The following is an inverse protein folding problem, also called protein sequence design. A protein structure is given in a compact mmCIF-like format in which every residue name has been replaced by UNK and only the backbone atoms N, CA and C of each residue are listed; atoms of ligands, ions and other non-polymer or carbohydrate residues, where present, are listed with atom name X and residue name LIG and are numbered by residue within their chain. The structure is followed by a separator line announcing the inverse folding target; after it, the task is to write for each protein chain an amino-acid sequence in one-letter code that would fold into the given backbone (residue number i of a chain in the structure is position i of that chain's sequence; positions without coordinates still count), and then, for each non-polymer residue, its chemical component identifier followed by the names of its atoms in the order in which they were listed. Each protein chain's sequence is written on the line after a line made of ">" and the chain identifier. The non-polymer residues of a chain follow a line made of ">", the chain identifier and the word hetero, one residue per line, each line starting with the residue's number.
data_IF_761817733422
#
_entry.id   IF_761817733422
#
_cell.length_a   1.000
_cell.length_b   1.000
_cell.length_c   1.000
_cell.angle_alpha   90.00
_cell.angle_beta   90.00
_cell.angle_gamma   90.00
#
_symmetry.space_group_name_H-M   'P 1'
#
loop_
_entity.id
_entity.type
_entity.pdbx_description
1 polymer ?
#
# COMPACT_ATOMS: atom_id res chain seq x y z
N UNK A 1 -14.37 -10.81 9.51
CA UNK A 1 -13.88 -9.03 9.30
C UNK A 1 -14.86 -8.37 8.47
N UNK A 2 -15.66 -7.00 9.38
CA UNK A 2 -16.87 -7.08 8.55
C UNK A 2 -16.59 -5.49 8.26
N UNK A 3 -16.74 -5.22 6.78
CA UNK A 3 -16.63 -4.31 6.25
C UNK A 3 -16.98 -2.61 6.92
N UNK A 4 -16.71 -1.97 7.28
CA UNK A 4 -17.94 -0.65 7.73
C UNK A 4 -18.16 0.33 6.51
N UNK A 5 -19.74 -0.19 6.17
CA UNK A 5 -20.24 0.40 4.80
C UNK A 5 -20.09 2.19 4.99
N UNK A 6 -19.89 3.16 4.25
CA UNK A 6 -19.71 4.62 4.50
C UNK A 6 -21.43 5.47 4.57
N UNK A 7 -21.40 6.14 5.35
CA UNK A 7 -22.93 6.81 5.86
C UNK A 7 -23.07 7.86 4.94
N UNK A 8 -22.11 8.86 5.51
CA UNK A 8 -22.32 10.41 5.47
C UNK A 8 -20.91 10.90 4.91
N UNK A 9 -21.16 11.81 3.60
CA UNK A 9 -20.15 11.98 2.92
C UNK A 9 -19.85 13.57 3.03
N UNK A 10 -19.45 14.31 3.32
CA UNK A 10 -19.43 16.00 3.39
C UNK A 10 -17.93 16.00 2.67
N UNK A 11 -18.58 16.90 1.32
CA UNK A 11 -17.74 17.28 0.24
C UNK A 11 -17.47 19.02 0.60
N UNK A 12 -16.71 19.84 0.64
CA UNK A 12 -16.40 20.82 0.79
C UNK A 12 -15.63 21.55 -0.46
N UNK A 13 -15.74 23.05 -0.41
CA UNK A 13 -15.05 24.09 -1.64
C UNK A 13 -14.11 23.94 -1.98
N UNK A 14 -13.10 22.40 -2.13
CA UNK A 14 -11.90 22.19 -2.35
C UNK A 14 -11.66 20.89 -2.89
N UNK A 15 -10.19 20.19 -2.73
CA UNK A 15 -10.20 18.81 -3.31
C UNK A 15 -10.58 17.73 -1.86
N UNK A 16 -11.25 18.24 -1.00
CA UNK A 16 -11.23 17.43 0.42
C UNK A 16 -13.06 17.17 0.99
N UNK A 17 -13.00 15.61 1.02
CA UNK A 17 -14.33 15.41 1.91
C UNK A 17 -14.04 15.03 3.31
N UNK A 18 -14.84 14.80 4.00
CA UNK A 18 -15.39 14.35 5.30
C UNK A 18 -15.87 12.85 4.97
N UNK A 19 -15.54 12.17 5.33
CA UNK A 19 -16.06 10.44 5.13
C UNK A 19 -16.61 9.88 6.52
N UNK A 20 -18.01 9.30 6.67
CA UNK A 20 -18.36 8.78 8.02
C UNK A 20 -18.70 7.70 7.75
N UNK A 21 -18.02 6.37 8.56
CA UNK A 21 -18.92 4.88 8.18
C UNK A 21 -19.22 4.47 9.02
N UNK A 22 -20.37 3.82 9.30
CA UNK A 22 -20.94 3.08 10.48
C UNK A 22 -21.27 1.27 10.51
N UNK A 23 -20.46 0.71 11.68
CA UNK A 23 -20.70 -0.46 11.27
C UNK A 23 -22.03 -1.22 11.18
N UNK A 24 -22.37 -2.21 10.23
CA UNK A 24 -23.67 -2.96 10.42
C UNK A 24 -23.65 -3.24 12.25
N UNK A 25 -25.34 -3.97 12.74
CA UNK A 25 -25.03 -4.35 13.94
C UNK A 25 -24.67 -5.37 13.95
N UNK A 26 -23.52 -5.23 15.35
CA UNK A 26 -23.04 -6.60 15.52
C UNK A 26 -23.93 -8.30 14.87
N UNK A 27 -24.05 -8.91 14.62
CA UNK A 27 -24.24 -10.30 14.31
C UNK A 27 -24.52 -11.06 15.51
N UNK A 28 -25.39 -11.69 16.21
CA UNK A 28 -25.76 -12.55 17.31
C UNK A 28 -25.13 -14.38 16.81
N UNK A 29 -23.73 -13.71 16.82
CA UNK A 29 -22.55 -14.59 16.71
C UNK A 29 -21.91 -15.14 17.96
N UNK A 30 -21.77 -16.05 18.63
CA UNK A 30 -21.28 -16.44 20.01
C UNK A 30 -19.92 -16.58 19.91
N UNK A 31 -19.01 -15.74 18.71
CA UNK A 31 -17.28 -15.62 18.62
C UNK A 31 -16.95 -14.64 19.07
N UNK A 32 -15.57 -14.32 19.50
CA UNK A 32 -14.82 -13.83 20.13
C UNK A 32 -14.50 -12.18 19.14
N UNK A 33 -14.63 -11.18 19.84
CA UNK A 33 -14.31 -9.67 19.46
C UNK A 33 -14.29 -9.22 18.29
N UNK A 34 -15.82 -8.73 17.64
CA UNK A 34 -16.07 -8.55 15.94
C UNK A 34 -14.87 -7.24 15.78
N UNK A 35 -14.20 -8.29 14.50
CA UNK A 35 -13.08 -7.05 13.76
C UNK A 35 -13.34 -6.61 12.96
N UNK A 36 -13.18 -5.41 12.94
CA UNK A 36 -13.80 -4.63 11.39
C UNK A 36 -12.43 -4.11 10.37
N UNK A 37 -13.43 -3.86 9.19
CA UNK A 37 -11.87 -3.40 8.49
C UNK A 37 -13.08 -2.30 7.71
N UNK A 38 -11.70 -1.41 7.13
CA UNK A 38 -11.81 -0.12 6.38
C UNK A 38 -10.70 -0.20 5.29
N UNK A 39 -11.23 -0.15 4.22
CA UNK A 39 -10.20 -0.35 2.60
C UNK A 39 -10.12 1.08 2.24
N UNK A 40 -8.95 1.66 2.42
CA UNK A 40 -8.41 3.05 1.30
C UNK A 40 -7.53 3.22 1.06
N UNK A 41 -7.53 4.03 -0.05
CA UNK A 41 -6.12 3.98 -0.92
C UNK A 41 -5.00 4.82 -0.38
N UNK A 42 -3.94 3.84 -1.03
CA UNK A 42 -2.44 3.99 -0.40
C UNK A 42 -1.97 5.18 -0.35
N UNK A 43 -2.71 6.01 -1.79
CA UNK A 43 -2.20 7.10 -2.24
C UNK A 43 -2.74 8.56 -1.07
N UNK A 44 -3.85 8.35 -0.41
CA UNK A 44 -3.64 9.05 0.77
C UNK A 44 -3.45 8.63 1.88
N UNK A 45 -3.30 7.49 2.32
CA UNK A 45 -3.27 6.62 3.45
C UNK A 45 -2.70 7.72 4.33
N UNK A 46 -1.40 8.61 4.39
CA UNK A 46 -0.93 9.27 5.52
C UNK A 46 -1.85 10.56 6.09
N UNK A 47 -2.75 10.93 4.99
CA UNK A 47 -4.24 12.02 5.02
C UNK A 47 -4.87 11.26 6.13
N UNK A 48 -5.26 9.90 5.62
CA UNK A 48 -6.71 9.42 6.21
C UNK A 48 -5.83 9.11 7.38
N UNK A 49 -4.96 8.37 7.75
CA UNK A 49 -4.34 8.09 9.29
C UNK A 49 -3.93 9.14 10.23
N UNK A 50 -3.82 10.89 9.37
CA UNK A 50 -3.93 11.33 10.28
C UNK A 50 -4.72 12.29 10.70
N UNK A 51 -6.14 11.93 10.28
CA UNK A 51 -7.75 12.86 10.39
C UNK A 51 -8.40 11.60 11.02
N UNK A 52 -7.88 10.00 10.85
CA UNK A 52 -8.98 9.63 11.67
C UNK A 52 -9.27 9.50 13.05
N UNK A 53 -10.63 9.41 13.12
CA UNK A 53 -11.20 9.07 14.49
C UNK A 53 -11.97 8.19 14.49
N UNK A 54 -11.95 7.14 15.29
CA UNK A 54 -12.70 6.22 16.08
C UNK A 54 -13.64 5.99 16.94
N UNK A 55 -14.68 5.80 17.18
CA UNK A 55 -15.43 5.92 18.26
C UNK A 55 -16.24 4.67 18.16
N UNK A 56 -17.17 4.60 19.23
CA UNK A 56 -17.70 3.46 19.52
C UNK A 56 -19.13 3.36 20.44
N UNK A 57 -20.13 3.29 20.87
CA UNK A 57 -21.25 3.77 21.53
C UNK A 57 -20.88 3.22 22.86
N UNK A 58 -20.79 2.35 23.06
CA UNK A 58 -20.18 1.88 25.03
C UNK A 58 -18.79 2.27 25.44
N UNK A 59 -18.30 3.41 24.85
CA UNK A 59 -16.99 3.88 25.07
C UNK A 59 -15.96 3.30 24.89
N UNK A 60 -15.43 1.74 24.29
CA UNK A 60 -15.19 0.71 24.35
C UNK A 60 -13.64 1.59 24.03
N UNK A 61 -12.52 1.24 24.04
CA UNK A 61 -11.27 1.40 23.53
C UNK A 61 -11.13 0.43 22.38
N UNK A 62 -10.34 1.58 21.31
CA UNK A 62 -10.49 0.64 19.52
C UNK A 62 -8.94 0.55 19.54
N UNK A 63 -8.36 -0.78 19.33
CA UNK A 63 -6.81 -0.83 18.77
C UNK A 63 -7.27 -0.74 16.99
N UNK A 64 -6.62 0.57 16.46
CA UNK A 64 -6.16 0.55 15.23
C UNK A 64 -4.77 -0.49 14.78
N UNK A 65 -5.02 -0.77 14.05
CA UNK A 65 -4.11 -1.92 13.24
C UNK A 65 -4.48 -1.31 11.81
N UNK A 66 -3.12 -0.09 11.20
CA UNK A 66 -2.74 0.25 10.04
C UNK A 66 -1.90 -1.42 9.62
N UNK A 67 -3.11 -1.74 8.48
CA UNK A 67 -2.05 -2.89 7.75
C UNK A 67 -0.97 -2.05 7.15
N UNK A 68 0.42 -3.09 7.70
CA UNK A 68 1.41 -2.54 7.13
C UNK A 68 1.15 -3.48 5.59
N UNK A 69 1.30 -2.16 4.58
CA UNK A 69 1.56 -3.38 3.38
C UNK A 69 2.94 -3.77 3.86
N UNK A 70 3.36 -4.94 3.63
CA UNK A 70 4.58 -5.29 3.24
C UNK A 70 5.84 -4.22 2.55
N UNK A 71 6.56 -3.49 3.71
CA UNK A 71 7.59 -2.21 3.36
C UNK A 71 8.49 -2.73 2.72
N UNK A 72 8.20 -4.04 1.86
CA UNK A 72 9.46 -5.08 0.78
C UNK A 72 9.17 -3.82 -0.49
N UNK A 73 8.84 -2.68 -0.42
CA UNK A 73 9.09 -1.48 -1.58
C UNK A 73 9.33 -0.16 -1.11
N UNK A 74 9.48 0.24 -0.06
CA UNK A 74 9.96 1.57 -0.01
C UNK A 74 10.21 2.28 2.01
N UNK A 75 10.89 1.63 2.33
CA UNK A 75 12.09 2.03 3.37
C UNK A 75 13.00 1.11 4.14
N UNK A 76 14.27 1.43 2.68
CA UNK A 76 14.85 0.65 2.68
C UNK A 76 15.48 2.02 3.68
N UNK A 77 15.47 2.46 5.04
CA UNK A 77 16.63 3.22 6.17
C UNK A 77 17.60 1.66 6.26
N UNK A 78 18.62 1.82 5.45
CA UNK A 78 19.74 1.16 5.10
C UNK A 78 20.00 1.33 6.61
N UNK A 79 20.50 0.20 7.33
CA UNK A 79 21.87 -0.16 8.43
C UNK A 79 22.03 -1.81 8.70
N UNK A 80 20.71 -2.64 8.83
CA UNK A 80 20.51 -3.69 9.45
C UNK A 80 20.11 -5.13 8.95
N UNK A 81 19.88 -5.24 7.87
CA UNK A 81 19.18 -6.74 7.07
C UNK A 81 19.65 -6.91 6.11
N UNK A 82 20.78 -6.71 5.52
CA UNK A 82 21.69 -7.17 4.15
C UNK A 82 21.64 -8.32 4.27
N UNK A 83 20.73 -9.20 3.55
CA UNK A 83 20.72 -10.55 3.36
C UNK A 83 21.73 -11.43 3.13
N UNK A 84 22.70 -11.96 3.49
CA UNK A 84 24.16 -13.04 2.93
C UNK A 84 23.60 -13.27 0.90
N UNK A 85 24.43 -12.76 0.22
CA UNK A 85 24.19 -12.77 -0.98
C UNK A 85 25.26 -13.99 -1.37
N UNK A 86 24.43 -15.38 -1.42
CA UNK A 86 24.75 -17.01 -2.03
C UNK A 86 24.87 -16.96 -3.25
N UNK A 87 25.75 -17.76 -3.86
CA UNK A 87 25.87 -17.94 -5.31
C UNK A 87 24.85 -19.42 -6.06
N UNK A 88 23.48 -19.04 -6.05
CA UNK A 88 23.18 -20.43 -6.26
C UNK A 88 21.94 -20.16 -7.39
N UNK A 89 21.27 -20.74 -7.56
CA UNK A 89 20.06 -20.60 -8.95
C UNK A 89 20.44 -21.27 -10.26
N UNK A 90 20.14 -20.87 -11.27
CA UNK A 90 19.71 -21.36 -12.71
C UNK A 90 21.35 -21.27 -13.13
N UNK A 91 22.39 -21.67 -13.47
CA UNK A 91 23.45 -22.18 -14.06
C UNK A 91 24.23 -21.48 -13.05
N UNK A 92 24.25 -22.02 -11.68
CA UNK A 92 25.29 -21.72 -10.34
C UNK A 92 25.54 -23.43 -10.39
N UNK A 93 27.11 -23.57 -10.35
CA UNK A 93 27.31 -24.94 -9.60
C UNK A 93 27.48 -24.72 -8.06
N UNK A 94 27.63 -25.87 -7.76
CA UNK A 94 28.64 -26.53 -6.77
C UNK A 94 29.96 -25.46 -6.21
N UNK A 95 30.67 -25.12 -6.86
CA UNK A 95 31.75 -24.40 -6.90
C UNK A 95 31.69 -22.76 -6.87
N UNK A 96 30.52 -22.42 -7.03
CA UNK A 96 29.93 -20.94 -7.44
C UNK A 96 29.45 -21.25 -5.92
N UNK A 97 28.66 -22.03 -5.34
CA UNK A 97 28.06 -22.14 -3.91
C UNK A 97 29.11 -22.07 -3.05
N UNK A 98 30.14 -22.96 -3.39
CA UNK A 98 31.18 -23.09 -2.52
C UNK A 98 32.43 -21.42 -2.15
N UNK A 99 32.13 -21.17 -3.64
CA UNK A 99 33.19 -19.22 -3.29
C UNK A 99 32.17 -18.61 -2.87
N UNK A 100 31.29 -18.56 -2.39
CA UNK A 100 30.24 -17.63 -1.34
C UNK A 100 30.51 -17.85 -0.18
N UNK A 101 30.83 -19.13 -0.10
CA UNK A 101 31.39 -19.83 1.32
C UNK A 101 32.79 -19.55 1.75
N UNK A 102 33.59 -18.43 1.17
CA UNK A 102 35.11 -18.29 1.47
C UNK A 102 35.09 -18.19 2.96
N UNK A 103 35.80 -18.57 3.99
CA UNK A 103 35.93 -18.20 5.31
C UNK A 103 35.33 -18.77 6.07
N UNK A 104 34.27 -19.82 5.87
CA UNK A 104 33.23 -20.52 6.38
C UNK A 104 33.75 -21.91 6.44
N UNK A 105 33.14 -22.30 7.68
CA UNK A 105 33.46 -23.72 8.23
C UNK A 105 32.91 -24.63 7.20
N UNK A 106 33.29 -25.68 6.59
CA UNK A 106 32.53 -26.82 5.88
C UNK A 106 33.18 -28.16 6.62
N UNK A 107 32.31 -28.91 5.84
CA UNK A 107 32.73 -30.28 5.86
C UNK A 107 32.16 -30.98 4.79
N UNK A 108 33.10 -31.77 3.58
CA UNK A 108 33.01 -32.30 2.87
C UNK A 108 33.48 -33.71 2.53
N UNK A 109 32.41 -34.93 1.96
CA UNK A 109 32.28 -35.78 2.18
C UNK A 109 33.06 -36.19 0.83
N UNK A 110 34.34 -37.13 0.49
CA UNK A 110 34.69 -37.47 -0.90
C UNK A 110 33.98 -39.37 -1.38
N UNK A 111 34.17 -39.48 -2.23
CA UNK A 111 33.50 -40.38 -3.11
C UNK A 111 34.10 -41.76 -2.25
N UNK A 112 35.32 -41.74 -1.81
CA UNK A 112 36.26 -42.68 -1.10
C UNK A 112 35.22 -42.75 0.59
N UNK A 113 34.25 -41.91 0.72
CA UNK A 113 33.71 -42.17 2.37
C UNK A 113 34.94 -41.46 2.99
N UNK A 114 35.89 -40.76 2.75
CA UNK A 114 36.63 -39.45 3.75
C UNK A 114 36.01 -38.65 4.04
N UNK A 115 36.23 -38.09 5.08
CA UNK A 115 35.60 -36.51 5.50
C UNK A 115 36.46 -35.64 6.20
N UNK A 116 36.25 -34.67 5.07
CA UNK A 116 37.82 -33.33 5.32
C UNK A 116 36.74 -32.22 6.20
N UNK A 117 37.31 -31.78 6.78
CA UNK A 117 36.68 -30.46 7.96
C UNK A 117 37.88 -29.22 7.30
N UNK A 118 37.52 -28.47 7.26
CA UNK A 118 38.16 -26.82 7.32
C UNK A 118 37.59 -25.49 7.05
N UNK A 119 38.03 -24.43 6.74
CA UNK A 119 38.00 -23.41 7.02
C UNK A 119 37.92 -23.41 5.43
N UNK A 120 36.94 -22.98 3.99
CA UNK A 120 37.42 -22.62 2.90
C UNK A 120 38.22 -21.56 2.47
N UNK A 121 39.27 -21.75 1.69
CA UNK A 121 40.26 -20.41 1.66
C UNK A 121 40.25 -20.32 0.10
N UNK A 122 40.06 -21.26 -0.45
CA UNK A 122 39.75 -20.92 -1.95
C UNK A 122 39.47 -21.73 -2.80
N UNK A 123 38.65 -21.54 -4.37
CA UNK A 123 37.98 -22.25 -4.85
C UNK A 123 38.43 -22.08 -6.50
N UNK A 124 39.50 -23.41 -6.89
CA UNK A 124 39.56 -22.87 -8.40
C UNK A 124 39.09 -23.62 -9.53
N UNK A 125 39.33 -22.93 -10.35
CA UNK A 125 38.88 -22.59 -11.75
C UNK A 125 39.83 -23.14 -12.40
N UNK A 126 39.48 -24.39 -13.77
CA UNK A 126 40.54 -24.80 -14.94
C UNK A 126 39.51 -25.00 -16.24
N UNK A 127 40.39 -24.38 -17.13
CA UNK A 127 39.67 -24.61 -18.40
C UNK A 127 39.77 -25.70 -19.69
N UNK A 128 38.65 -26.51 -19.19
CA UNK A 128 38.43 -27.75 -19.99
C UNK A 128 38.15 -27.50 -21.46
N UNK A 129 39.31 -28.19 -22.23
CA UNK A 129 38.40 -28.19 -23.84
C UNK A 129 37.52 -29.41 -23.67
N UNK A 130 36.38 -28.71 -24.84
CA UNK A 130 35.09 -29.99 -24.99
C UNK A 130 35.44 -30.87 -26.29
N UNK A 131 35.76 -31.61 -26.26
CA UNK A 131 35.74 -32.99 -27.20
C UNK A 131 35.20 -32.76 -28.99
N UNK A 132 34.57 -32.21 -29.18
CA UNK A 132 34.06 -31.46 -30.41
C UNK A 132 34.55 -30.46 -31.13
N UNK A 133 35.10 -29.57 -30.63
CA UNK A 133 35.31 -28.14 -31.44
C UNK A 133 36.71 -27.44 -31.10
N UNK A 134 37.26 -26.92 -32.18
CA UNK A 134 38.52 -26.19 -31.91
C UNK A 134 38.30 -25.13 -30.73
N UNK A 135 37.48 -24.45 -30.34
CA UNK A 135 37.64 -23.34 -29.24
C UNK A 135 36.07 -23.10 -28.79
N UNK A 136 36.33 -23.86 -27.75
CA UNK A 136 35.43 -23.76 -26.49
C UNK A 136 35.98 -24.35 -25.40
N UNK A 137 37.20 -23.47 -24.57
CA UNK A 137 37.01 -23.47 -22.92
C UNK A 137 36.33 -23.28 -22.13
N UNK A 138 35.63 -24.60 -21.67
CA UNK A 138 34.98 -24.58 -20.65
C UNK A 138 35.51 -24.10 -19.01
N UNK A 139 35.29 -23.04 -18.61
CA UNK A 139 35.71 -22.61 -17.68
C UNK A 139 35.04 -23.35 -16.14
N UNK A 140 35.41 -24.66 -15.66
CA UNK A 140 34.47 -25.40 -14.61
C UNK A 140 35.40 -25.28 -13.38
N UNK A 141 34.70 -25.48 -11.97
CA UNK A 141 35.55 -25.58 -10.85
C UNK A 141 36.10 -26.55 -11.02
N UNK A 142 36.95 -26.35 -10.48
CA UNK A 142 38.14 -27.90 -10.09
C UNK A 142 38.35 -28.57 -9.21
N UNK A 143 38.73 -27.98 -7.78
CA UNK A 143 39.03 -28.03 -6.58
C UNK A 143 38.61 -27.12 -5.38
N UNK A 144 38.39 -27.21 -4.45
CA UNK A 144 38.57 -26.47 -3.19
C UNK A 144 39.67 -26.29 -2.09
N UNK A 145 40.35 -25.43 -1.69
CA UNK A 145 41.09 -25.67 -0.90
C UNK A 145 40.58 -25.40 0.60
N UNK A 146 40.76 -26.26 1.54
CA UNK A 146 40.24 -26.29 3.08
C UNK A 146 41.58 -25.89 4.09
N UNK A 147 41.38 -24.85 4.82
CA UNK A 147 42.23 -25.09 5.64
C UNK A 147 41.79 -25.83 7.28
N UNK A 148 42.27 -26.81 7.57
CA UNK A 148 42.19 -27.50 9.27
C UNK A 148 42.87 -26.32 10.10
N UNK A 149 41.81 -26.52 10.92
CA UNK A 149 42.32 -24.77 11.70
C UNK A 149 42.92 -25.82 13.14
N UNK A 150 42.99 -27.38 13.53
CA UNK A 150 43.41 -28.20 14.15
C UNK A 150 45.12 -27.80 14.02
N UNK A 151 45.41 -28.75 12.96
CA UNK A 151 46.77 -28.93 12.15
C UNK A 151 47.33 -28.02 11.62
N UNK A 152 46.42 -26.91 10.92
CA UNK A 152 46.95 -25.31 10.21
C UNK A 152 47.61 -26.25 9.01
N UNK A 153 47.07 -27.13 8.45
CA UNK A 153 47.32 -27.80 6.70
C UNK A 153 46.12 -27.29 6.23
N UNK A 154 46.62 -26.64 4.90
CA UNK A 154 45.84 -26.70 3.50
C UNK A 154 45.25 -28.06 3.13
N UNK A 155 43.94 -28.63 3.00
CA UNK A 155 43.62 -29.71 2.19
C UNK A 155 43.01 -29.36 0.71
N UNK A 156 43.25 -29.82 -0.48
CA UNK A 156 43.10 -30.12 -1.57
C UNK A 156 42.20 -30.76 -1.69
N UNK A 157 40.66 -30.27 -2.26
CA UNK A 157 40.32 -31.83 -2.15
C UNK A 157 39.53 -31.39 -3.86
N UNK A 158 39.27 -32.20 -5.03
CA UNK A 158 38.80 -32.09 -5.84
C UNK A 158 37.24 -32.26 -5.90
N UNK A 159 36.83 -31.54 -6.91
CA UNK A 159 35.41 -30.93 -7.03
C UNK A 159 34.66 -32.09 -7.27
N UNK A 160 35.07 -33.14 -8.30
CA UNK A 160 34.96 -34.43 -9.05
C UNK A 160 34.81 -35.36 -8.09
N UNK A 161 35.14 -35.43 -7.01
CA UNK A 161 35.35 -36.66 -5.68
C UNK A 161 34.17 -36.05 -5.25
N UNK A 162 34.01 -34.92 -4.92
CA UNK A 162 33.03 -34.46 -3.83
C UNK A 162 31.62 -34.94 -3.76
N UNK A 163 30.97 -35.66 -2.79
CA UNK A 163 29.50 -36.00 -3.01
C UNK A 163 28.89 -34.93 -2.14
N UNK A 164 29.14 -34.24 -1.07
CA UNK A 164 28.37 -33.89 -0.13
C UNK A 164 29.22 -33.08 0.32
N UNK A 165 28.47 -31.87 0.61
CA UNK A 165 29.17 -30.44 1.28
C UNK A 165 28.01 -29.68 2.36
N UNK A 166 28.45 -29.97 3.56
CA UNK A 166 27.98 -29.44 5.05
C UNK A 166 28.42 -28.48 5.31
N UNK A 167 27.57 -27.17 5.45
CA UNK A 167 28.23 -25.88 5.83
C UNK A 167 27.59 -25.96 7.57
N UNK A 168 29.14 -25.90 8.32
CA UNK A 168 29.08 -26.15 9.38
C UNK A 168 28.86 -24.45 10.93
N UNK A 169 29.23 -23.92 9.93
CA UNK A 169 28.90 -22.35 10.65
C UNK A 169 27.34 -22.00 11.10
N UNK A 170 26.89 -21.63 12.27
CA UNK A 170 25.24 -21.87 12.27
C UNK A 170 24.98 -20.51 11.83
N UNK A 171 25.74 -19.16 11.61
CA UNK A 171 25.80 -17.92 11.37
C UNK A 171 25.11 -18.02 9.89
N UNK A 172 25.95 -18.63 9.17
CA UNK A 172 26.44 -18.86 7.98
C UNK A 172 24.79 -19.77 7.13
N UNK A 173 24.55 -20.72 8.22
CA UNK A 173 23.42 -21.77 7.80
C UNK A 173 22.20 -20.83 8.04
N UNK A 174 21.83 -20.25 8.76
CA UNK A 174 21.10 -19.31 9.28
C UNK A 174 20.79 -17.84 8.32
N UNK A 175 21.84 -17.32 7.27
CA UNK A 175 21.93 -16.57 6.08
C UNK A 175 21.12 -17.66 4.88
N UNK A 176 21.79 -18.83 5.01
CA UNK A 176 21.42 -19.39 3.57
C UNK A 176 19.93 -19.93 4.11
N UNK A 177 19.17 -20.24 4.80
CA UNK A 177 18.06 -20.45 4.87
C UNK A 177 17.11 -19.13 4.83
N UNK A 178 17.86 -17.86 5.46
CA UNK A 178 17.22 -16.66 4.66
C UNK A 178 16.93 -16.13 3.23
N UNK A 179 18.34 -16.34 2.84
CA UNK A 179 18.38 -16.04 1.21
C UNK A 179 17.75 -17.23 0.24
N UNK A 180 17.23 -18.29 0.59
CA UNK A 180 16.31 -19.25 0.15
C UNK A 180 15.17 -18.91 0.09
N UNK A 181 14.43 -18.62 0.91
CA UNK A 181 13.05 -18.24 1.79
C UNK A 181 13.20 -16.64 1.01
N UNK A 182 13.88 -15.83 0.84
CA UNK A 182 13.89 -14.48 -0.28
C UNK A 182 13.50 -14.70 -1.39
N UNK A 183 14.99 -15.86 -1.81
CA UNK A 183 14.51 -16.43 -3.50
C UNK A 183 13.23 -16.74 -3.58
N UNK A 184 12.46 -17.75 -2.72
CA UNK A 184 11.50 -18.57 -2.72
C UNK A 184 10.13 -17.45 -3.02
N UNK A 185 10.10 -16.52 -1.96
CA UNK A 185 8.96 -15.33 -1.80
C UNK A 185 9.25 -14.44 -3.49
N UNK A 186 10.21 -14.52 -4.55
CA UNK A 186 10.90 -13.94 -5.20
C UNK A 186 9.72 -14.51 -6.56
N UNK A 187 10.01 -16.02 -6.38
CA UNK A 187 9.05 -17.23 -7.29
C UNK A 187 7.98 -16.98 -7.19
N UNK A 188 7.00 -16.48 -6.00
CA UNK A 188 5.59 -16.99 -5.66
C UNK A 188 4.75 -15.32 -6.68
N UNK A 189 3.61 -15.52 -7.92
CA UNK A 189 2.92 -14.41 -8.49
C UNK A 189 2.47 -13.55 -6.98
N UNK A 190 2.69 -12.65 -7.01
CA UNK A 190 2.59 -11.22 -6.77
C UNK A 190 1.01 -11.17 -6.38
N UNK A 191 0.72 -11.14 -5.39
CA UNK A 191 -0.59 -10.40 -5.40
C UNK A 191 -0.67 -9.22 -6.14
N UNK A 192 -2.17 -9.41 -6.87
CA UNK A 192 -2.73 -8.09 -7.49
C UNK A 192 -2.47 -6.79 -6.68
N UNK A 193 -1.72 -5.78 -7.09
CA UNK A 193 -1.53 -4.70 -6.28
C UNK A 193 -2.38 -3.76 -6.33
N UNK A 194 -3.91 -3.98 -5.39
CA UNK A 194 -5.34 -3.20 -5.28
C UNK A 194 -5.05 -1.91 -5.35
N UNK A 195 -3.90 -1.15 -4.90
CA UNK A 195 -3.69 0.30 -4.65
C UNK A 195 -4.51 0.48 -3.26
N UNK A 196 -4.97 -0.15 -2.84
CA UNK A 196 -5.74 -0.06 -1.66
C UNK A 196 -5.07 -0.85 -0.58
N UNK A 197 -4.76 -0.02 1.47
CA UNK A 197 -4.32 -0.81 2.17
C UNK A 197 -5.76 -0.86 3.31
N UNK A 198 -5.33 -1.65 4.13
CA UNK A 198 -7.05 -2.02 5.16
C UNK A 198 -6.16 -1.62 6.24
N UNK A 199 -7.35 -0.88 6.70
CA UNK A 199 -7.26 -0.64 8.47
C UNK A 199 -8.22 -1.34 8.88
N UNK A 200 -7.43 -2.08 10.08
CA UNK A 200 -8.08 -2.66 11.09
C UNK A 200 -8.40 -2.27 12.04
N UNK A 201 -9.72 -2.19 12.80
CA UNK A 201 -10.49 -1.55 14.15
C UNK A 201 -10.70 -2.87 14.88
N UNK A 202 -10.32 -3.31 16.15
CA UNK A 202 -10.82 -4.14 16.95
C UNK A 202 -11.10 -3.31 18.69
N UNK A 203 -12.62 -3.56 18.38
CA UNK A 203 -12.58 -2.94 20.31
C UNK A 203 -12.42 -3.80 20.96
N UNK A 204 -11.62 -3.53 22.41
CA UNK A 204 -11.23 -3.99 23.76
C UNK A 204 -12.32 -5.07 23.93
N UNK A 205 -13.34 -4.66 24.10
CA UNK A 205 -14.58 -5.82 24.05
C UNK A 205 -15.50 -6.01 23.12
N UNK A 206 -16.44 -7.67 23.09
CA UNK A 206 -17.24 -7.24 22.38
C UNK A 206 -18.30 -6.55 22.50
N UNK A 207 -18.78 -5.88 21.44
CA UNK A 207 -19.92 -4.91 21.77
C UNK A 207 -21.17 -5.38 21.40
N UNK A 208 -22.43 -4.69 22.63
CA UNK A 208 -23.78 -5.01 22.51
C UNK A 208 -24.69 -5.13 21.27
N UNK A 209 -25.60 -5.30 21.36
CA UNK A 209 -26.51 -5.77 20.31
C UNK A 209 -26.85 -4.18 19.52
N UNK A 210 -27.16 -2.98 20.26
CA UNK A 210 -27.58 -1.97 20.05
C UNK A 210 -25.95 -1.10 20.03
N UNK A 211 -24.83 -1.94 19.76
CA UNK A 211 -23.60 -0.67 19.70
C UNK A 211 -23.11 -0.98 18.13
N UNK A 212 -22.95 0.20 18.12
CA UNK A 212 -22.08 0.28 16.77
C UNK A 212 -20.20 1.48 16.77
N UNK A 213 -19.71 0.72 15.86
CA UNK A 213 -18.07 1.48 15.39
C UNK A 213 -18.36 2.44 14.44
N UNK A 214 -17.79 3.43 14.77
CA UNK A 214 -17.73 5.11 13.50
C UNK A 214 -16.63 4.77 13.66
N UNK A 215 -16.32 5.07 12.31
CA UNK A 215 -14.93 5.81 11.57
C UNK A 215 -15.06 6.68 11.07
N UNK A 216 -14.16 7.86 10.74
CA UNK A 216 -14.49 9.11 10.15
C UNK A 216 -13.12 9.73 9.96
N UNK A 217 -12.65 10.46 8.69
CA UNK A 217 -11.58 10.36 7.88
C UNK A 217 -11.86 11.92 7.03
N UNK A 218 -10.78 12.65 6.73
CA UNK A 218 -10.86 13.36 5.58
C UNK A 218 -9.90 12.12 4.27
N UNK A 219 -10.32 12.44 3.64
CA UNK A 219 -9.15 12.55 1.89
C UNK A 219 -9.74 12.98 0.70
N UNK A 220 -9.30 13.03 -0.37
CA UNK A 220 -9.10 13.86 -1.07
C UNK A 220 -10.18 13.33 -2.51
N UNK A 221 -10.94 14.46 -2.57
CA UNK A 221 -12.13 13.78 -4.22
C UNK A 221 -12.05 14.87 -4.72
N UNK A 222 -12.84 14.95 -5.84
CA UNK A 222 -13.12 15.99 -6.79
C UNK A 222 -14.11 17.11 -6.38
N UNK A 223 -13.76 18.15 -6.09
CA UNK A 223 -14.44 19.59 -5.94
C UNK A 223 -16.14 19.22 -6.42
N UNK A 224 -16.81 19.43 -6.15
CA UNK A 224 -18.70 19.50 -6.39
C UNK A 224 -18.82 20.78 -7.25
N UNK A 225 -19.33 20.65 -8.31
CA UNK A 225 -19.79 21.81 -9.19
C UNK A 225 -21.47 21.95 -8.72
N UNK A 226 -21.58 23.56 -9.06
CA UNK A 226 -23.06 23.52 -8.72
C UNK A 226 -23.28 23.89 -10.57
N UNK A 227 -24.15 23.45 -10.84
CA UNK A 227 -24.80 23.47 -11.99
C UNK A 227 -26.55 24.06 -11.80
N UNK A 228 -26.71 24.99 -13.22
CA UNK A 228 -27.87 25.72 -13.05
C UNK A 228 -28.65 25.64 -14.10
N UNK A 229 -29.76 25.32 -14.22
CA UNK A 229 -30.20 25.28 -15.17
C UNK A 229 -32.01 26.34 -14.97
N UNK A 230 -31.82 26.60 -16.10
CA UNK A 230 -32.53 27.89 -16.32
C UNK A 230 -33.75 27.65 -17.44
N UNK A 231 -35.27 27.30 -17.08
CA UNK A 231 -36.32 26.90 -17.64
C UNK A 231 -37.22 28.12 -18.16
N UNK A 232 -37.34 29.01 -19.18
CA UNK A 232 -37.96 29.36 -19.37
C UNK A 232 -39.18 29.44 -20.55
N UNK A 233 -40.46 29.44 -20.06
CA UNK A 233 -41.74 28.89 -20.71
C UNK A 233 -41.75 29.72 -22.02
N UNK A 234 -41.79 28.92 -23.62
CA UNK A 234 -42.07 29.39 -24.52
C UNK A 234 -43.20 30.13 -24.89
N UNK A 235 -44.00 30.09 -23.91
CA UNK A 235 -45.56 30.77 -24.51
C UNK A 235 -45.99 32.34 -24.19
N UNK A 236 -44.41 32.88 -24.13
CA UNK A 236 -44.76 34.26 -23.54
C UNK A 236 -44.13 34.97 -24.27
N UNK A 237 -42.67 34.66 -25.30
CA UNK A 237 -41.99 35.65 -26.24
C UNK A 237 -42.72 36.31 -26.92
N UNK A 238 -43.70 35.42 -27.89
CA UNK A 238 -44.96 36.09 -28.90
C UNK A 238 -45.39 36.94 -28.23
N UNK A 239 -45.93 37.09 -27.06
CA UNK A 239 -46.82 37.88 -26.31
C UNK A 239 -45.99 39.81 -25.98
N UNK A 240 -45.10 39.74 -26.09
CA UNK A 240 -44.53 40.62 -25.35
C UNK A 240 -43.78 41.77 -26.78
N UNK A 241 -43.90 41.27 -28.17
CA UNK A 241 -44.18 42.28 -29.11
C UNK A 241 -45.41 42.83 -30.11
N UNK A 242 -46.51 42.28 -29.22
CA UNK A 242 -47.83 42.23 -29.68
C UNK A 242 -48.79 43.69 -28.71
N UNK A 243 -48.33 44.51 -28.10
CA UNK A 243 -49.05 45.41 -27.08
C UNK A 243 -49.14 46.78 -27.71
N UNK A 244 -49.50 47.16 -28.80
CA UNK A 244 -50.25 48.70 -28.88
C UNK A 244 -52.11 47.89 -29.19
N UNK A 245 -52.57 48.04 -28.07
CA UNK A 245 -53.68 48.97 -27.51
C UNK A 245 -54.57 48.12 -26.20
N UNK A 246 -54.75 49.17 -25.60
CA UNK A 246 -55.28 49.34 -24.21
C UNK A 246 -56.22 48.59 -23.54
N UNK A 247 -55.87 47.65 -22.62
CA UNK A 247 -56.76 46.95 -21.50
C UNK A 247 -56.09 46.45 -20.42
N UNK A 248 -55.80 47.05 -19.28
CA UNK A 248 -55.01 46.20 -18.12
C UNK A 248 -55.83 45.53 -17.48
N UNK A 249 -54.93 43.93 -18.20
CA UNK A 249 -55.48 43.01 -17.48
C UNK A 249 -54.08 42.32 -16.89
N UNK A 250 -53.98 42.54 -15.63
CA UNK A 250 -52.84 41.97 -14.88
C UNK A 250 -52.56 40.41 -15.25
N UNK A 251 -51.97 40.31 -16.04
CA UNK A 251 -51.04 38.96 -16.51
C UNK A 251 -50.48 38.40 -15.55
N UNK A 252 -50.08 37.25 -14.98
CA UNK A 252 -49.18 37.21 -14.04
C UNK A 252 -47.60 37.26 -14.70
N UNK A 253 -47.00 37.23 -14.37
CA UNK A 253 -45.84 37.22 -14.38
C UNK A 253 -45.05 35.92 -15.28
N UNK A 254 -43.91 35.77 -16.01
CA UNK A 254 -43.70 34.83 -16.40
C UNK A 254 -42.81 33.71 -15.41
N UNK A 255 -43.76 32.78 -14.92
CA UNK A 255 -42.94 32.28 -13.70
C UNK A 255 -41.40 31.39 -14.69
N UNK A 256 -40.17 32.22 -14.27
CA UNK A 256 -39.36 31.59 -14.79
C UNK A 256 -38.84 30.42 -13.57
N UNK A 257 -38.39 29.13 -14.44
CA UNK A 257 -38.07 27.95 -13.29
C UNK A 257 -36.44 27.71 -13.49
N UNK A 258 -36.09 28.17 -11.89
CA UNK A 258 -34.27 27.87 -11.62
C UNK A 258 -34.77 26.78 -11.20
N UNK A 259 -33.76 25.55 -11.40
CA UNK A 259 -33.16 24.58 -11.16
C UNK A 259 -31.94 24.55 -10.54
N UNK A 260 -31.35 24.23 -9.02
CA UNK A 260 -29.95 23.87 -8.70
C UNK A 260 -29.85 22.45 -8.67
N UNK A 261 -28.70 22.11 -9.13
CA UNK A 261 -28.10 20.80 -8.79
C UNK A 261 -26.89 20.89 -8.75
N UNK A 262 -26.48 19.94 -7.59
CA UNK A 262 -25.01 19.65 -7.07
C UNK A 262 -24.41 18.35 -8.61
N UNK A 263 -23.32 18.65 -9.09
CA UNK A 263 -22.70 17.81 -9.82
C UNK A 263 -21.41 17.24 -8.93
N UNK A 264 -21.75 15.92 -8.22
CA UNK A 264 -20.82 15.05 -7.61
C UNK A 264 -19.80 13.97 -8.15
N UNK A 265 -18.72 13.56 -8.16
CA UNK A 265 -18.38 12.33 -8.60
C UNK A 265 -17.78 11.32 -7.47
N UNK A 266 -18.33 10.11 -7.66
CA UNK A 266 -17.97 8.92 -6.30
C UNK A 266 -16.76 9.05 -6.44
N UNK A 267 -15.71 9.20 -5.55
CA UNK A 267 -14.39 8.64 -5.26
C UNK A 267 -14.67 7.37 -4.23
N UNK A 268 -15.57 6.91 -4.32
CA UNK A 268 -15.04 5.18 -3.65
C UNK A 268 -15.75 4.02 -4.95
N UNK A 269 -15.09 3.17 -4.27
CA UNK A 269 -15.20 1.88 -5.51
C UNK A 269 -16.70 1.03 -4.59
N UNK A 270 -17.76 1.63 -3.79
CA UNK A 270 -19.01 1.33 -2.79
C UNK A 270 -19.74 2.21 -4.06
N UNK A 271 -20.70 1.56 -3.71
CA UNK A 271 -22.76 2.35 -4.41
C UNK A 271 -22.89 3.00 -3.16
N UNK A 272 -23.18 4.67 -3.57
CA UNK A 272 -24.12 5.42 -2.58
C UNK A 272 -25.63 5.14 -2.21
N UNK A 273 -26.21 3.77 -2.07
CA UNK A 273 -26.99 3.22 -1.49
C UNK A 273 -27.01 3.64 0.37
N UNK A 274 -28.02 4.53 0.19
CA UNK A 274 -28.46 5.19 1.76
C UNK A 274 -27.42 6.29 2.13
N UNK A 275 -26.67 6.59 1.32
CA UNK A 275 -25.62 7.62 1.73
C UNK A 275 -26.30 9.23 1.48
N UNK A 276 -26.11 9.19 3.21
CA UNK A 276 -26.22 11.14 3.32
C UNK A 276 -25.06 11.91 2.20
N UNK A 277 -25.78 12.74 1.54
CA UNK A 277 -23.91 13.74 0.82
C UNK A 277 -24.53 15.58 1.59
N UNK A 278 -23.58 15.91 1.53
CA UNK A 278 -23.65 17.40 2.20
C UNK A 278 -22.57 18.21 1.52
N UNK A 279 -23.27 18.81 0.68
CA UNK A 279 -22.21 19.71 0.17
C UNK A 279 -22.24 21.09 0.86
N UNK A 280 -20.87 21.79 1.18
CA UNK A 280 -20.30 23.01 1.66
C UNK A 280 -19.78 23.83 1.02
N UNK A 281 -20.52 24.75 0.67
CA UNK A 281 -19.67 25.92 0.00
C UNK A 281 -18.20 26.70 0.39
N UNK A 282 -17.78 26.31 1.25
CA UNK A 282 -16.38 26.53 2.48
C UNK A 282 -15.19 25.71 2.35
N UNK A 283 -14.17 26.01 2.41
CA UNK A 283 -12.93 25.18 1.92
C UNK A 283 -12.53 24.75 3.52
N UNK A 284 -11.89 23.56 3.30
CA UNK A 284 -11.85 22.70 4.65
C UNK A 284 -10.26 22.60 4.69
N UNK A 285 -9.37 23.12 5.98
CA UNK A 285 -8.24 23.24 6.10
C UNK A 285 -7.63 22.22 7.26
N UNK A 286 -6.61 21.47 7.20
CA UNK A 286 -5.97 20.55 8.27
C UNK A 286 -4.92 21.32 8.85
N UNK A 287 -5.25 21.38 10.16
CA UNK A 287 -4.37 22.16 11.17
C UNK A 287 -3.06 20.89 11.52
N UNK A 288 -1.81 21.19 10.96
CA UNK A 288 -0.85 19.52 11.07
C UNK A 288 0.06 19.97 10.60
N UNK A 289 1.65 19.60 11.21
CA UNK A 289 2.81 20.00 10.73
C UNK A 289 2.83 19.68 8.83
N UNK A 290 2.47 20.25 7.53
CA UNK A 290 3.17 19.93 6.39
C UNK A 290 2.99 18.78 5.75
N UNK A 291 2.23 18.44 5.29
CA UNK A 291 2.01 17.59 4.23
C UNK A 291 2.20 18.73 3.28
N UNK A 292 3.26 19.25 3.02
CA UNK A 292 3.40 20.23 1.79
C UNK A 292 2.75 19.61 0.06
N UNK A 293 1.47 19.92 0.18
CA UNK A 293 1.49 19.85 -1.23
C UNK A 293 1.27 21.39 -1.95
N UNK A 294 2.79 21.26 -2.29
CA UNK A 294 2.94 22.99 -3.04
C UNK A 294 1.87 22.90 -4.45
N UNK A 295 1.05 23.18 -4.73
CA UNK A 295 0.10 23.42 -5.98
C UNK A 295 0.33 25.22 -5.83
N UNK A 296 1.17 25.74 -6.82
CA UNK A 296 1.05 27.25 -7.02
C UNK A 296 -0.01 27.66 -7.76
N UNK A 297 -1.05 28.08 -7.10
CA UNK A 297 -2.05 28.74 -8.10
C UNK A 297 -1.82 30.23 -8.28
N UNK A 298 -1.02 30.70 -9.31
CA UNK A 298 -0.85 32.00 -9.77
C UNK A 298 -2.60 32.72 -10.00
N UNK A 299 -3.20 33.37 -9.50
CA UNK A 299 -4.00 34.23 -10.16
C UNK A 299 -4.37 35.64 -9.06
N UNK A 300 -3.64 36.32 -9.41
CA UNK A 300 -4.05 37.80 -8.75
C UNK A 300 -5.43 38.15 -9.21
N UNK A 301 -6.13 38.43 -8.17
CA UNK A 301 -6.95 40.03 -8.46
C UNK A 301 -7.26 40.36 -6.43
N UNK A 302 -6.79 41.49 -6.48
CA UNK A 302 -7.49 42.02 -4.75
C UNK A 302 -9.27 42.41 -5.40
N UNK A 303 -9.41 42.19 -4.21
CA UNK A 303 -10.79 43.47 -3.66
C UNK A 303 -10.77 42.99 -2.49
N UNK A 304 -10.90 43.99 -1.32
CA UNK A 304 -11.19 44.53 -0.56
C UNK A 304 -12.39 44.48 0.06
N UNK A 305 -12.52 44.08 0.89
CA UNK A 305 -14.30 43.65 1.64
C UNK A 305 -13.82 43.51 2.78
N UNK A 306 -14.01 44.85 4.09
CA UNK A 306 -13.90 45.08 5.45
C UNK A 306 -15.41 44.45 5.90
N UNK A 307 -15.29 43.90 6.94
CA UNK A 307 -16.69 43.49 7.67
C UNK A 307 -16.51 42.55 8.73
N UNK A 308 -15.83 42.52 9.92
CA UNK A 308 -15.60 41.63 11.16
C UNK A 308 -17.34 41.07 11.15
N UNK A 309 -17.47 40.52 12.39
CA UNK A 309 -18.40 40.17 13.49
C UNK A 309 -17.63 39.22 14.12
N UNK A 310 -17.80 39.47 15.35
CA UNK A 310 -17.56 38.09 16.52
C UNK A 310 -18.87 38.09 16.80
N UNK A 311 -18.69 36.61 17.53
CA UNK A 311 -19.65 36.25 18.50
C UNK A 311 -18.35 35.59 19.29
#
# INVERSE_FOLDING_TARGET
>A
MDPIPLKKLTIYKNDLAFFEHKSAHPQTKQSPIDTYSLNVPIATKDLIMGTLSVKSDGNHPCSINFGSRDTSRNQCHDEDQSTYEFEFGPGKDMGDFLASCIGSRVRVKTQDGSEVDGLVMSVERQDVATENSDEVVRNVWSAVQLLDTESCTVRRVQLEDAIDFSVLDRKMQEQLVKSLYVASKKRYPKPKDTGRTQITITPDKPLLEDEHIYASFVDKVTEWQCMYRLEIPKHERDAMLITTDESYSVQSDPTVTLSVFGNVKNPTDSDWDGVQICLVANDLSILGPSITTSTRRTSSHSITGRGGFQI
#
